data_IF_657287032942
#
_entry.id   IF_657287032942
#
_cell.length_a   1.000
_cell.length_b   1.000
_cell.length_c   1.000
_cell.angle_alpha   90.00
_cell.angle_beta   90.00
_cell.angle_gamma   90.00
#
_symmetry.space_group_name_H-M   'P 1'
#
loop_
_entity.id
_entity.type
_entity.pdbx_description
1 polymer ?
#
# COMPACT_ATOMS: atom_id res chain seq x y z
N UNK A 1 -15.88 7.98 -22.07
CA UNK A 1 -16.32 8.17 -20.28
C UNK A 1 -16.11 6.84 -19.47
N UNK A 2 -16.35 5.43 -20.08
CA UNK A 2 -15.79 4.58 -18.78
C UNK A 2 -14.14 4.54 -18.07
N UNK A 3 -13.60 5.30 -18.69
CA UNK A 3 -11.97 5.69 -18.15
C UNK A 3 -12.45 6.24 -16.90
N UNK A 4 -12.82 7.20 -17.30
CA UNK A 4 -13.21 8.45 -15.93
C UNK A 4 -14.10 8.18 -14.51
N UNK A 5 -15.05 7.34 -15.03
CA UNK A 5 -15.75 6.40 -13.79
C UNK A 5 -14.73 5.38 -13.11
N UNK A 6 -13.81 4.74 -14.13
CA UNK A 6 -12.76 3.52 -13.18
C UNK A 6 -11.75 4.66 -11.99
N UNK A 7 -11.19 5.70 -12.74
CA UNK A 7 -10.56 6.36 -12.02
C UNK A 7 -10.89 6.72 -11.01
N UNK A 8 -12.58 7.52 -10.83
CA UNK A 8 -13.17 8.25 -9.84
C UNK A 8 -13.92 7.30 -8.65
N UNK A 9 -14.10 5.94 -9.29
CA UNK A 9 -14.72 5.07 -8.62
C UNK A 9 -13.21 4.02 -8.02
N UNK A 10 -12.55 4.12 -8.12
CA UNK A 10 -11.30 3.31 -7.41
C UNK A 10 -11.33 3.58 -5.90
N UNK A 11 -11.71 2.42 -4.88
CA UNK A 11 -12.00 2.22 -3.67
C UNK A 11 -10.67 2.77 -2.60
N UNK A 12 -9.47 2.50 -3.82
CA UNK A 12 -8.42 2.88 -2.92
C UNK A 12 -7.83 4.33 -2.67
N UNK A 13 -8.70 5.33 -3.23
CA UNK A 13 -8.31 6.66 -3.33
C UNK A 13 -8.52 6.76 -2.15
N UNK A 14 -7.45 8.08 -1.72
CA UNK A 14 -7.84 8.89 0.05
C UNK A 14 -7.44 10.09 0.13
N UNK A 15 -8.13 10.79 1.21
CA UNK A 15 -8.19 12.41 1.39
C UNK A 15 -6.92 13.40 0.24
N UNK A 16 -5.74 12.41 0.05
CA UNK A 16 -4.64 13.33 -0.30
C UNK A 16 -4.78 13.29 -2.12
N UNK A 17 -5.09 11.91 -2.41
CA UNK A 17 -5.23 11.82 -3.72
C UNK A 17 -6.87 12.62 -4.71
N UNK A 18 -7.87 13.01 -3.41
CA UNK A 18 -8.95 13.68 -3.69
C UNK A 18 -8.34 14.59 -3.93
N UNK A 19 -7.22 15.53 -3.01
CA UNK A 19 -6.75 16.52 -2.93
C UNK A 19 -5.95 16.73 -4.60
N UNK A 20 -5.27 15.84 -4.85
CA UNK A 20 -4.75 15.65 -6.15
C UNK A 20 -5.49 16.14 -7.08
N UNK A 21 -6.43 15.45 -7.24
CA UNK A 21 -7.40 15.33 -8.38
C UNK A 21 -8.32 16.03 -8.35
N UNK A 22 -8.56 17.16 -7.12
CA UNK A 22 -9.33 18.77 -7.46
C UNK A 22 -8.38 19.84 -7.76
N UNK A 23 -7.08 19.43 -7.21
CA UNK A 23 -6.07 20.51 -7.86
C UNK A 23 -6.19 20.38 -9.27
N UNK A 24 -5.99 19.77 -10.00
CA UNK A 24 -5.59 18.89 -11.30
C UNK A 24 -6.66 19.25 -12.33
N UNK A 25 -8.03 19.38 -11.85
CA UNK A 25 -9.11 19.79 -12.46
C UNK A 25 -9.49 21.26 -11.99
N UNK A 26 -8.74 21.85 -11.16
CA UNK A 26 -8.69 23.35 -10.60
C UNK A 26 -10.38 23.48 -10.04
N UNK A 27 -10.94 22.18 -9.55
CA UNK A 27 -12.06 22.80 -8.18
C UNK A 27 -12.21 21.54 -7.24
N UNK A 28 -12.82 21.74 -5.87
CA UNK A 28 -12.79 20.78 -5.20
C UNK A 28 -13.53 19.17 -5.74
N UNK A 29 -13.08 18.36 -5.59
CA UNK A 29 -13.81 17.22 -6.03
C UNK A 29 -13.60 16.44 -4.62
N UNK A 30 -15.12 15.74 -4.32
CA UNK A 30 -14.97 14.85 -3.11
C UNK A 30 -16.16 13.61 -3.46
N UNK A 31 -15.60 12.29 -2.68
CA UNK A 31 -16.78 11.33 -2.63
C UNK A 31 -17.84 11.53 -2.13
N UNK A 32 -18.85 12.27 -2.58
CA UNK A 32 -19.56 12.38 -1.97
C UNK A 32 -21.07 12.31 -3.02
N UNK A 33 -22.11 11.92 -2.27
CA UNK A 33 -23.11 11.56 -3.58
C UNK A 33 -23.96 11.95 -4.25
N UNK A 34 -23.84 13.51 -4.60
CA UNK A 34 -24.30 14.61 -5.30
C UNK A 34 -23.27 14.62 -6.47
N UNK A 35 -21.96 13.69 -6.72
CA UNK A 35 -20.95 14.27 -7.60
C UNK A 35 -21.72 13.33 -8.87
N UNK A 36 -22.34 13.91 -9.83
CA UNK A 36 -22.98 13.04 -11.04
C UNK A 36 -22.01 13.45 -12.47
N UNK A 37 -22.00 12.71 -13.11
CA UNK A 37 -21.27 12.23 -14.23
C UNK A 37 -21.59 13.11 -15.42
N UNK A 38 -23.23 13.98 -15.29
CA UNK A 38 -22.82 15.02 -16.42
C UNK A 38 -22.26 16.39 -15.50
N UNK A 39 -21.74 16.27 -14.28
CA UNK A 39 -21.42 17.70 -13.96
C UNK A 39 -19.89 17.55 -14.60
N UNK A 40 -19.50 16.01 -14.02
CA UNK A 40 -18.26 16.24 -14.74
C UNK A 40 -18.05 16.54 -16.55
N UNK A 41 -18.75 16.14 -17.10
CA UNK A 41 -18.97 16.24 -18.35
C UNK A 41 -18.95 18.28 -18.59
N UNK A 42 -19.63 18.83 -17.82
CA UNK A 42 -20.09 20.17 -18.00
C UNK A 42 -18.41 20.86 -17.57
N UNK A 43 -17.84 19.94 -16.86
CA UNK A 43 -16.37 20.95 -16.09
C UNK A 43 -15.88 20.44 -17.07
N UNK A 44 -15.62 19.61 -17.88
CA UNK A 44 -14.78 19.17 -19.25
C UNK A 44 -13.81 18.29 -18.64
N UNK A 45 -13.83 17.67 -17.74
CA UNK A 45 -13.11 16.70 -17.06
C UNK A 45 -12.14 15.97 -17.78
N UNK A 46 -12.77 15.16 -18.45
CA UNK A 46 -12.31 14.57 -19.81
C UNK A 46 -11.01 14.87 -20.59
N UNK A 47 -10.57 16.49 -20.30
CA UNK A 47 -9.21 16.91 -20.63
C UNK A 47 -7.96 16.50 -19.71
N UNK A 48 -8.69 16.22 -18.86
CA UNK A 48 -7.45 15.50 -17.50
C UNK A 48 -7.81 14.08 -17.49
N UNK A 49 -8.19 13.27 -18.32
CA UNK A 49 -8.28 12.26 -17.93
C UNK A 49 -7.12 11.34 -17.63
N UNK A 50 -6.08 11.28 -18.83
CA UNK A 50 -4.64 10.80 -18.38
C UNK A 50 -3.94 10.80 -17.01
N UNK A 51 -4.38 12.07 -16.29
CA UNK A 51 -3.60 12.41 -15.44
C UNK A 51 -4.72 11.93 -14.12
N UNK A 52 -6.05 12.11 -14.28
CA UNK A 52 -6.52 11.39 -13.12
C UNK A 52 -7.04 9.95 -12.95
N UNK A 53 -6.44 9.24 -14.12
CA UNK A 53 -6.42 7.79 -14.44
C UNK A 53 -4.70 7.53 -13.53
N UNK A 54 -3.44 8.53 -14.11
CA UNK A 54 -2.38 8.36 -13.29
C UNK A 54 -2.22 8.75 -11.81
N UNK A 55 -3.46 9.06 -11.35
CA UNK A 55 -3.70 9.42 -9.48
C UNK A 55 -4.22 8.20 -8.87
N UNK A 56 -5.43 7.94 -9.79
CA UNK A 56 -6.18 6.15 -9.38
C UNK A 56 -4.87 5.42 -9.55
N UNK A 57 -4.32 5.13 -10.98
CA UNK A 57 -3.03 4.15 -10.52
C UNK A 57 -2.14 3.87 -9.35
N UNK A 58 -1.74 4.96 -9.15
CA UNK A 58 -0.93 5.33 -7.94
C UNK A 58 -1.63 5.26 -6.73
N UNK A 59 -2.69 5.24 -6.59
CA UNK A 59 -3.27 5.30 -5.23
C UNK A 59 -3.52 3.78 -5.45
N UNK A 60 -3.90 2.93 -6.64
CA UNK A 60 -3.87 1.25 -6.20
C UNK A 60 -2.29 0.77 -5.72
N UNK A 61 -1.14 1.44 -6.67
CA UNK A 61 0.07 0.57 -6.29
C UNK A 61 0.18 0.87 -4.73
N UNK A 62 -0.12 2.35 -4.57
CA UNK A 62 0.00 2.54 -2.92
C UNK A 62 -0.35 1.63 -1.80
N UNK A 63 -2.05 1.14 -2.29
CA UNK A 63 -2.48 0.31 -1.81
C UNK A 63 -1.78 -1.21 -1.72
N UNK A 64 -1.59 -1.73 -2.94
CA UNK A 64 -0.81 -2.52 -2.93
C UNK A 64 0.79 -3.01 -1.90
N UNK A 65 1.29 -1.74 -1.85
CA UNK A 65 2.97 -1.85 -1.45
C UNK A 65 2.51 -1.91 0.32
N UNK A 66 1.21 -0.56 0.53
CA UNK A 66 1.04 -1.63 2.33
C UNK A 66 0.40 -2.24 2.20
N UNK A 67 -0.45 -3.10 1.47
CA UNK A 67 -0.61 -4.29 1.93
C UNK A 67 0.53 -5.55 2.36
N UNK A 68 1.84 -5.28 1.27
CA UNK A 68 2.70 -5.89 1.55
C UNK A 68 3.50 -5.70 2.96
N UNK A 69 3.35 -4.64 2.72
CA UNK A 69 4.50 -4.32 4.21
C UNK A 69 3.42 -4.93 4.82
N UNK A 70 2.40 -4.23 5.55
CA UNK A 70 1.30 -5.06 6.80
C UNK A 70 1.44 -6.67 6.99
N UNK A 71 1.81 -7.17 5.47
CA UNK A 71 2.13 -8.40 5.15
C UNK A 71 3.07 -9.20 5.78
N UNK A 72 4.48 -8.40 5.61
CA UNK A 72 5.99 -8.26 6.26
C UNK A 72 5.56 -8.67 7.29
N UNK A 73 5.41 -7.03 8.26
CA UNK A 73 5.30 -6.97 10.18
C UNK A 73 4.17 -8.46 10.10
N UNK A 74 2.93 -8.56 9.71
CA UNK A 74 2.52 -10.11 10.13
C UNK A 74 3.60 -10.85 10.21
N UNK A 75 3.87 -11.65 9.78
CA UNK A 75 5.07 -12.98 9.20
C UNK A 75 6.08 -12.86 10.36
N UNK A 76 6.60 -11.48 11.11
CA UNK A 76 7.46 -11.50 11.78
C UNK A 76 6.68 -11.43 13.40
N UNK A 77 5.64 -11.23 13.22
CA UNK A 77 5.17 -11.49 15.04
C UNK A 77 4.98 -12.67 15.34
N UNK A 78 5.29 -14.06 14.68
CA UNK A 78 5.10 -15.23 15.71
C UNK A 78 6.74 -15.59 15.31
N UNK A 79 7.56 -14.76 14.89
CA UNK A 79 8.95 -14.79 15.05
C UNK A 79 9.59 -14.83 16.59
N UNK A 80 9.99 -15.83 17.24
CA UNK A 80 10.76 -15.73 18.31
C UNK A 80 11.96 -16.52 18.57
N UNK A 81 12.65 -15.46 19.55
CA UNK A 81 13.78 -16.41 20.02
C UNK A 81 13.90 -16.98 21.15
N UNK A 82 14.27 -18.75 20.62
CA UNK A 82 14.47 -19.93 21.26
C UNK A 82 16.14 -19.52 21.98
N UNK A 83 15.93 -19.98 23.57
CA UNK A 83 17.17 -19.83 24.46
C UNK A 83 17.21 -21.20 24.52
N UNK A 84 18.46 -21.88 24.17
CA UNK A 84 18.94 -23.13 24.51
C UNK A 84 19.89 -23.14 25.77
N UNK A 85 19.67 -23.82 26.76
CA UNK A 85 21.35 -23.87 27.76
C UNK A 85 22.57 -24.74 27.11
N UNK A 86 23.43 -23.40 27.18
CA UNK A 86 24.79 -23.72 26.77
C UNK A 86 25.63 -24.53 28.12
N UNK A 87 26.00 -25.87 27.52
CA UNK A 87 26.47 -26.70 28.47
C UNK A 87 26.31 -26.87 30.10
N UNK A 88 27.31 -26.79 30.78
CA UNK A 88 26.86 -26.77 32.37
C UNK A 88 27.35 -25.89 33.36
N UNK A 89 27.56 -24.45 32.21
CA UNK A 89 27.87 -22.97 32.32
C UNK A 89 26.82 -22.07 32.71
N UNK A 90 25.61 -22.52 33.11
CA UNK A 90 24.52 -21.90 33.85
C UNK A 90 23.57 -20.42 32.46
N UNK A 91 24.48 -20.82 31.67
CA UNK A 91 24.58 -19.74 30.48
C UNK A 91 23.23 -20.26 29.45
N UNK A 92 22.40 -19.20 29.05
CA UNK A 92 21.46 -19.86 27.91
C UNK A 92 21.52 -19.05 27.12
N UNK A 93 21.95 -19.61 25.60
CA UNK A 93 22.44 -19.18 24.26
C UNK A 93 21.00 -19.26 23.26
N UNK A 94 21.26 -18.19 22.48
CA UNK A 94 19.78 -18.50 21.03
C UNK A 94 20.69 -19.56 20.24
N UNK A 95 19.12 -19.71 20.02
CA UNK A 95 19.10 -21.20 19.57
C UNK A 95 19.59 -21.61 17.82
N UNK A 96 20.18 -22.19 17.18
CA UNK A 96 20.85 -21.82 16.42
C UNK A 96 19.59 -21.65 15.14
N UNK A 97 18.62 -22.21 15.21
CA UNK A 97 17.21 -22.61 14.48
C UNK A 97 16.56 -21.44 14.56
N UNK A 98 16.55 -20.47 15.20
CA UNK A 98 15.80 -19.60 15.43
C UNK A 98 16.94 -18.13 15.04
N UNK A 99 17.83 -18.23 14.72
CA UNK A 99 18.67 -17.08 13.83
C UNK A 99 18.63 -17.55 12.39
N UNK A 100 18.30 -18.76 12.12
CA UNK A 100 18.47 -19.02 10.67
C UNK A 100 17.04 -19.52 9.98
N UNK A 101 15.90 -19.41 10.92
CA UNK A 101 14.52 -18.69 10.34
C UNK A 101 14.58 -17.09 10.50
N UNK A 102 15.10 -16.16 11.17
CA UNK A 102 15.25 -14.85 11.54
C UNK A 102 15.93 -14.28 10.30
N UNK A 103 17.03 -14.82 9.10
CA UNK A 103 17.72 -14.78 8.75
C UNK A 103 17.18 -15.28 7.48
N UNK A 104 16.31 -16.15 7.29
CA UNK A 104 16.22 -16.65 6.05
C UNK A 104 14.61 -15.56 5.69
N UNK A 105 14.11 -15.33 7.00
CA UNK A 105 12.50 -14.47 6.68
C UNK A 105 13.32 -13.06 5.93
N UNK A 106 14.24 -12.30 6.87
CA UNK A 106 14.52 -11.30 6.49
C UNK A 106 15.42 -11.16 4.86
N UNK A 107 16.17 -12.20 4.40
CA UNK A 107 16.30 -12.24 3.03
C UNK A 107 15.30 -12.52 2.25
N UNK A 108 14.08 -12.95 2.21
CA UNK A 108 12.45 -12.65 1.23
C UNK A 108 12.06 -11.43 1.23
N UNK A 109 12.41 -11.30 2.33
CA UNK A 109 11.61 -9.52 2.97
C UNK A 109 12.62 -8.76 1.68
N UNK A 110 14.12 -8.70 2.04
CA UNK A 110 15.03 -8.29 1.03
C UNK A 110 14.40 -8.60 -0.38
N UNK A 111 14.59 -9.46 -0.87
CA UNK A 111 13.94 -9.85 -2.19
C UNK A 111 12.83 -9.17 -2.26
N UNK A 112 11.43 -9.01 -2.02
CA UNK A 112 10.54 -8.65 -2.18
C UNK A 112 10.47 -6.95 -2.10
N UNK A 113 11.49 -6.39 -1.70
CA UNK A 113 11.68 -5.19 -1.51
C UNK A 113 12.27 -4.75 -2.74
N UNK A 114 13.12 -5.42 -3.28
CA UNK A 114 14.32 -5.29 -4.82
C UNK A 114 13.77 -5.21 -5.90
N UNK A 115 12.77 -6.24 -5.86
CA UNK A 115 11.85 -6.46 -7.20
C UNK A 115 10.81 -5.31 -7.48
#
# INVERSE_FOLDING_TARGET
HIGLVQALCNRCLRPRHWEQISTTVGFPIEPDSVFTLNRLNDMDVGKHMLRLQGISEAATKEHAIEKLLDAMEAEWQPVGVELQPFHETGVCVIAGSSIEEMQALLEDHLGKTRA
#
